data_IF_332317101567
#
_entry.id   IF_332317101567
#
_cell.length_a   1.000
_cell.length_b   1.000
_cell.length_c   1.000
_cell.angle_alpha   90.00
_cell.angle_beta   90.00
_cell.angle_gamma   90.00
#
_symmetry.space_group_name_H-M   'P 1'
#
loop_
_entity.id
_entity.type
_entity.pdbx_description
1 polymer ?
#
# COMPACT_ATOMS: atom_id res chain seq x y z
N UNK A 1 -26.61 -19.78 14.50
CA UNK A 1 -26.14 -19.38 12.98
C UNK A 1 -25.56 -20.43 12.73
N UNK A 2 -26.29 -21.18 11.81
CA UNK A 2 -25.45 -22.43 11.15
C UNK A 2 -24.85 -22.11 9.94
N UNK A 3 -23.15 -22.65 9.76
CA UNK A 3 -22.59 -22.28 8.67
C UNK A 3 -22.96 -23.18 8.00
N UNK A 4 -23.51 -22.45 6.42
CA UNK A 4 -23.99 -23.40 5.68
C UNK A 4 -22.62 -23.94 4.81
N UNK A 5 -21.97 -24.97 4.88
CA UNK A 5 -20.99 -25.46 4.54
C UNK A 5 -20.84 -25.68 2.94
N UNK A 6 -21.82 -26.21 2.65
CA UNK A 6 -22.35 -26.39 1.16
C UNK A 6 -22.71 -25.07 0.36
N UNK A 7 -22.67 -23.77 0.23
CA UNK A 7 -22.08 -22.88 0.46
C UNK A 7 -20.62 -22.64 -0.27
N UNK A 8 -19.72 -23.10 0.03
CA UNK A 8 -18.34 -23.19 -0.58
C UNK A 8 -18.19 -24.20 -1.80
N UNK A 9 -19.31 -24.41 -2.38
CA UNK A 9 -19.16 -24.85 -3.83
C UNK A 9 -17.85 -24.64 -4.54
N UNK A 10 -17.05 -23.41 -4.60
CA UNK A 10 -15.94 -22.62 -4.87
C UNK A 10 -15.03 -22.03 -4.08
N UNK A 11 -14.06 -22.75 -3.03
CA UNK A 11 -13.25 -21.94 -2.43
C UNK A 11 -12.89 -20.97 -2.70
N UNK A 12 -12.25 -19.92 -2.17
CA UNK A 12 -11.92 -18.52 -2.63
C UNK A 12 -10.42 -18.91 -3.01
N UNK A 13 -9.71 -18.74 -3.89
CA UNK A 13 -8.44 -18.93 -4.32
C UNK A 13 -7.87 -17.39 -4.40
N UNK A 14 -6.78 -16.74 -3.92
CA UNK A 14 -5.98 -15.49 -4.45
C UNK A 14 -5.33 -15.52 -6.21
N UNK A 15 -6.07 -14.82 -6.55
CA UNK A 15 -5.59 -14.02 -8.51
C UNK A 15 -5.20 -13.10 -8.51
N UNK A 16 -4.32 -12.82 -9.63
CA UNK A 16 -4.14 -11.70 -9.93
C UNK A 16 -5.27 -10.92 -10.14
N UNK A 17 -5.41 -9.38 -10.53
CA UNK A 17 -6.23 -8.48 -10.96
C UNK A 17 -7.82 -8.40 -10.20
N UNK A 18 -8.20 -7.72 -10.55
CA UNK A 18 -9.89 -7.26 -9.84
C UNK A 18 -10.77 -8.55 -10.56
N UNK A 19 -11.54 -8.78 -9.40
CA UNK A 19 -12.49 -9.80 -9.55
C UNK A 19 -13.89 -9.80 -9.39
N UNK A 20 -15.00 -10.07 -9.96
CA UNK A 20 -16.40 -10.23 -9.84
C UNK A 20 -16.78 -10.82 -8.51
N UNK A 21 -17.77 -10.62 -8.08
CA UNK A 21 -18.42 -11.46 -6.76
C UNK A 21 -18.75 -12.74 -7.46
N UNK A 22 -18.87 -13.44 -6.72
CA UNK A 22 -19.06 -15.29 -6.75
C UNK A 22 -18.33 -16.00 -8.09
N UNK A 23 -17.24 -15.30 -9.01
CA UNK A 23 -15.75 -16.05 -9.63
C UNK A 23 -14.87 -16.78 -8.85
N UNK A 24 -15.33 -17.12 -7.07
CA UNK A 24 -14.53 -17.90 -6.30
C UNK A 24 -12.97 -17.39 -6.44
N UNK A 25 -12.83 -16.06 -7.15
CA UNK A 25 -11.59 -15.61 -7.31
C UNK A 25 -11.26 -14.27 -6.10
N UNK A 26 -10.17 -13.67 -5.83
CA UNK A 26 -10.22 -12.43 -4.90
C UNK A 26 -8.94 -12.03 -5.06
N UNK A 27 -8.17 -11.07 -4.38
CA UNK A 27 -6.98 -10.55 -3.72
C UNK A 27 -7.02 -10.74 -2.42
N UNK A 28 -5.59 -10.42 -1.73
CA UNK A 28 -5.45 -10.57 -0.24
C UNK A 28 -6.63 -9.05 0.10
N UNK A 29 -6.61 -8.12 -0.38
CA UNK A 29 -7.29 -7.00 -0.02
C UNK A 29 -9.25 -6.99 -0.08
N UNK A 30 -10.03 -7.77 -1.16
CA UNK A 30 -10.91 -8.61 -0.73
C UNK A 30 -11.56 -9.32 -0.25
N UNK A 31 -10.12 -10.34 0.90
CA UNK A 31 -10.56 -10.74 2.06
C UNK A 31 -11.04 -9.93 3.31
N UNK A 32 -9.50 -8.70 2.88
CA UNK A 32 -9.88 -8.34 4.34
C UNK A 32 -11.10 -6.92 4.55
N UNK A 33 -11.53 -6.80 2.97
CA UNK A 33 -12.78 -5.85 2.74
C UNK A 33 -14.02 -6.96 3.09
N UNK A 34 -14.11 -8.40 2.83
CA UNK A 34 -15.01 -9.36 3.59
C UNK A 34 -14.94 -9.62 5.25
N UNK A 35 -14.12 -9.23 5.46
CA UNK A 35 -13.69 -9.61 6.76
C UNK A 35 -13.91 -8.67 7.70
N UNK A 36 -13.87 -7.22 7.46
CA UNK A 36 -14.24 -6.06 7.79
C UNK A 36 -15.85 -5.90 7.75
N UNK A 37 -16.29 -6.46 6.89
CA UNK A 37 -17.58 -6.55 6.82
C UNK A 37 -18.33 -5.58 6.02
N UNK A 38 -17.31 -4.92 4.67
CA UNK A 38 -17.59 -3.80 3.93
C UNK A 38 -18.81 -4.16 2.98
N UNK A 39 -19.84 -3.26 2.44
CA UNK A 39 -20.76 -3.94 2.18
C UNK A 39 -20.75 -3.89 0.59
N UNK A 40 -19.74 -3.07 0.21
CA UNK A 40 -19.22 -3.67 -1.43
C UNK A 40 -17.75 -4.24 -1.33
N UNK A 41 -17.55 -5.71 -1.66
CA UNK A 41 -15.92 -5.93 -1.24
C UNK A 41 -15.14 -5.63 -2.55
N UNK A 42 -14.31 -4.89 -2.24
CA UNK A 42 -13.16 -3.94 -2.78
C UNK A 42 -11.91 -4.48 -2.29
N UNK A 43 -10.92 -4.05 -3.73
CA UNK A 43 -9.49 -3.94 -3.15
C UNK A 43 -8.67 -2.71 -1.68
N UNK A 44 -9.77 -2.00 -1.77
CA UNK A 44 -9.60 -0.82 -0.88
C UNK A 44 -10.74 -0.80 0.28
N UNK A 45 -10.48 -1.83 1.05
CA UNK A 45 -11.26 -1.83 2.61
C UNK A 45 -11.77 -0.36 3.47
N UNK A 46 -12.67 -0.31 3.59
CA UNK A 46 -12.73 1.14 4.79
C UNK A 46 -12.16 0.79 6.07
N UNK A 47 -11.64 -0.75 6.61
CA UNK A 47 -10.61 -0.07 7.12
C UNK A 47 -8.95 0.13 7.40
N UNK A 48 -8.58 0.50 6.05
CA UNK A 48 -7.22 0.07 5.74
C UNK A 48 -6.98 1.49 5.10
N UNK A 49 -5.51 2.09 5.18
CA UNK A 49 -5.35 3.51 4.25
C UNK A 49 -5.26 2.81 2.94
N UNK A 50 -5.74 3.63 1.88
CA UNK A 50 -5.81 3.09 0.21
C UNK A 50 -4.26 3.23 -0.08
N UNK A 51 -3.22 3.82 0.13
CA UNK A 51 -2.05 3.96 -0.58
C UNK A 51 -1.35 2.48 0.46
N UNK A 52 -1.64 1.62 1.60
CA UNK A 52 -1.40 0.47 1.86
C UNK A 52 -1.74 -0.57 1.32
N UNK A 53 -3.55 -0.65 0.93
CA UNK A 53 -4.13 -1.44 0.43
C UNK A 53 -3.37 -1.79 -0.88
N UNK A 54 -3.18 -0.43 -1.78
CA UNK A 54 -2.54 -0.65 -3.35
C UNK A 54 -1.48 -1.30 -3.16
N UNK A 55 -0.26 -0.81 -2.20
CA UNK A 55 0.77 -2.04 -2.03
C UNK A 55 0.69 -2.83 -2.34
N UNK A 56 -0.26 -3.88 -1.14
CA UNK A 56 -0.25 -5.08 -0.98
C UNK A 56 -1.58 -5.82 -2.18
N UNK A 57 -2.54 -4.91 -2.89
CA UNK A 57 -2.64 -5.36 -3.83
C UNK A 57 -1.90 -5.59 -5.14
N UNK A 58 -0.57 -4.52 -5.52
CA UNK A 58 0.26 -3.97 -6.73
C UNK A 58 1.25 -6.21 -6.14
N UNK A 59 1.32 -6.00 -4.95
CA UNK A 59 1.85 -7.14 -4.11
C UNK A 59 1.63 -8.26 -4.58
N UNK A 60 0.51 -8.95 -4.39
CA UNK A 60 -0.65 -9.90 -4.67
C UNK A 60 -0.32 -10.33 -5.98
N UNK A 61 -0.71 -9.55 -7.20
CA UNK A 61 -0.83 -9.41 -8.88
C UNK A 61 0.58 -9.51 -9.05
N UNK A 62 1.86 -8.68 -8.58
CA UNK A 62 3.43 -9.66 -8.92
C UNK A 62 3.55 -11.14 -8.51
N UNK A 63 2.94 -11.48 -7.44
CA UNK A 63 3.19 -13.08 -6.77
C UNK A 63 2.45 -14.25 -7.48
N UNK A 64 1.33 -13.62 -8.22
CA UNK A 64 0.54 -14.86 -8.85
C UNK A 64 1.27 -15.22 -9.65
N UNK A 65 1.41 -16.78 -9.91
CA UNK A 65 2.07 -17.81 -10.92
C UNK A 65 1.71 -17.42 -12.49
N UNK A 66 1.93 -18.03 -13.27
CA UNK A 66 1.37 -18.13 -15.15
C UNK A 66 0.17 -18.39 -15.25
N UNK A 67 -0.53 -19.15 -14.27
CA UNK A 67 -1.79 -19.51 -13.84
C UNK A 67 -2.76 -18.28 -13.73
N UNK A 68 -2.08 -17.12 -13.16
CA UNK A 68 -2.88 -16.07 -12.28
C UNK A 68 -3.28 -16.31 -10.86
N UNK A 69 -2.76 -17.12 -10.74
CA UNK A 69 -2.78 -17.49 -9.17
C UNK A 69 -1.81 -17.66 -8.07
N UNK A 70 -2.04 -17.13 -7.11
CA UNK A 70 -1.15 -17.29 -5.89
C UNK A 70 -0.96 -18.79 -5.33
N UNK A 71 0.63 -19.05 -5.21
CA UNK A 71 0.92 -20.19 -4.32
C UNK A 71 -0.02 -19.94 -3.13
N UNK A 72 0.40 -21.42 -2.49
CA UNK A 72 0.02 -21.20 -1.10
C UNK A 72 0.34 -20.15 0.32
N UNK A 73 1.92 -20.13 -0.03
CA UNK A 73 2.87 -19.51 0.72
C UNK A 73 2.68 -18.66 0.28
N UNK A 74 2.71 -17.57 -0.97
CA UNK A 74 2.17 -16.32 -1.66
C UNK A 74 1.21 -15.65 -0.81
N UNK A 75 0.25 -16.72 -0.78
CA UNK A 75 -1.07 -16.62 -0.27
C UNK A 75 -1.36 -15.85 0.98
N UNK A 76 -0.61 -17.22 1.80
CA UNK A 76 -0.35 -16.83 3.10
C UNK A 76 0.41 -15.30 3.75
N UNK A 77 1.32 -15.05 2.88
CA UNK A 77 2.35 -13.82 2.59
C UNK A 77 1.45 -12.77 2.49
N UNK A 78 0.78 -12.67 1.55
CA UNK A 78 -0.54 -11.14 0.95
C UNK A 78 -0.89 -10.98 2.16
N UNK A 79 -1.85 -12.17 2.72
CA UNK A 79 -2.95 -11.81 3.47
C UNK A 79 -2.06 -11.69 5.42
N UNK A 80 -1.15 -12.08 5.46
CA UNK A 80 -0.39 -11.20 6.52
C UNK A 80 -0.33 -9.89 6.01
N UNK A 81 0.37 -9.38 4.96
CA UNK A 81 0.59 -7.86 4.60
C UNK A 81 -0.58 -7.59 4.70
N UNK A 82 -1.73 -7.98 4.48
CA UNK A 82 -3.05 -7.50 4.04
C UNK A 82 -4.03 -7.03 5.71
N UNK A 83 -3.54 -7.80 6.41
CA UNK A 83 -3.77 -7.76 7.93
C UNK A 83 -3.44 -6.63 8.65
N UNK A 84 -2.06 -6.56 8.11
CA UNK A 84 -1.37 -5.52 8.98
C UNK A 84 -1.64 -4.13 8.60
N UNK A 85 -2.42 -4.18 7.17
CA UNK A 85 -3.13 -2.69 7.11
C UNK A 85 -4.57 -2.12 7.71
N UNK A 86 -5.14 -3.20 8.21
CA UNK A 86 -6.00 -3.18 9.34
C UNK A 86 -6.13 -2.16 10.61
N UNK A 87 -6.46 -1.27 10.45
CA UNK A 87 -6.57 0.23 11.61
C UNK A 87 -5.77 1.65 11.29
N UNK A 88 -5.64 1.33 9.37
CA UNK A 88 -4.74 2.48 9.31
C UNK A 88 -5.55 3.70 8.59
N UNK A 89 -7.00 3.31 8.36
CA UNK A 89 -7.90 4.11 7.56
C UNK A 89 -7.89 5.35 8.08
N UNK A 90 -7.89 6.05 9.31
CA UNK A 90 -8.21 7.32 10.14
C UNK A 90 -6.78 7.71 10.45
N UNK A 91 -5.86 7.11 9.74
CA UNK A 91 -4.26 8.35 9.79
C UNK A 91 -4.11 9.26 9.41
N UNK A 92 -3.90 10.57 10.02
CA UNK A 92 -3.35 12.07 9.92
C UNK A 92 -2.73 12.37 8.31
N UNK A 93 -3.32 13.04 7.68
CA UNK A 93 -2.98 13.04 6.64
C UNK A 93 -0.98 13.57 6.03
N UNK A 94 -0.78 14.13 7.69
CA UNK A 94 0.84 14.57 7.93
C UNK A 94 1.58 13.43 8.17
N UNK A 95 1.31 12.13 8.78
CA UNK A 95 1.80 11.16 8.68
C UNK A 95 1.92 10.08 7.02
N UNK A 96 0.95 10.62 6.82
CA UNK A 96 0.92 10.17 4.77
C UNK A 96 1.72 10.71 4.42
N UNK A 97 1.65 12.19 4.76
CA UNK A 97 2.91 12.91 3.61
C UNK A 97 4.38 12.34 3.97
N UNK A 98 4.86 12.27 5.26
CA UNK A 98 5.82 11.77 6.42
C UNK A 98 6.56 10.26 5.95
N UNK A 99 5.59 9.30 5.25
CA UNK A 99 5.72 8.44 4.47
C UNK A 99 6.23 8.15 3.29
N UNK A 100 5.23 9.14 2.76
CA UNK A 100 5.71 8.89 1.33
C UNK A 100 7.16 9.68 1.12
N UNK A 101 7.77 10.66 2.16
CA UNK A 101 8.97 10.88 1.81
C UNK A 101 9.77 10.13 2.13
N UNK A 102 9.81 9.02 3.27
CA UNK A 102 10.49 8.07 3.40
C UNK A 102 10.59 6.51 3.01
N UNK A 103 9.50 6.31 1.77
CA UNK A 103 9.54 5.85 1.03
C UNK A 103 10.38 6.28 -0.81
N UNK A 104 10.02 7.81 -0.54
CA UNK A 104 11.17 8.13 -1.63
C UNK A 104 12.66 7.98 -1.56
N UNK A 105 13.22 8.78 -0.17
CA UNK A 105 14.47 8.65 0.05
C UNK A 105 15.27 8.05 0.86
N UNK A 106 14.68 7.19 1.87
CA UNK A 106 14.93 5.68 3.02
C UNK A 106 16.04 5.35 2.11
N UNK A 107 17.48 5.72 3.01
CA UNK A 107 18.75 4.56 2.45
C UNK A 107 18.64 3.45 2.02
N UNK A 108 17.91 2.74 2.81
CA UNK A 108 18.23 1.22 2.25
C UNK A 108 16.61 0.69 1.71
N UNK A 109 15.25 1.34 1.73
CA UNK A 109 14.38 0.68 1.21
C UNK A 109 13.99 1.86 0.49
N UNK A 110 14.14 2.95 0.08
CA UNK A 110 14.02 4.45 -0.52
C UNK A 110 13.62 4.05 -1.54
N UNK A 111 13.27 4.28 -3.04
CA UNK A 111 13.58 4.46 -4.32
C UNK A 111 14.11 4.89 -5.03
N UNK A 112 14.49 6.04 -4.31
CA UNK A 112 16.24 6.33 -4.59
C UNK A 112 17.57 5.92 -4.93
N UNK A 113 17.79 4.71 -4.34
CA UNK A 113 18.88 3.62 -4.16
C UNK A 113 18.53 2.86 -5.87
N UNK A 114 17.33 2.79 -6.41
CA UNK A 114 17.44 2.29 -8.28
C UNK A 114 17.16 3.45 -9.00
N UNK A 115 17.48 4.67 -8.48
CA UNK A 115 17.27 6.05 -9.04
C UNK A 115 18.66 6.29 -10.16
N UNK A 116 18.64 6.48 -11.02
CA UNK A 116 19.96 7.43 -11.84
C UNK A 116 20.14 8.61 -11.24
N UNK A 117 21.84 9.00 -11.45
CA UNK A 117 22.06 10.29 -10.14
C UNK A 117 20.98 11.53 -11.06
N UNK A 118 20.61 12.15 -12.30
CA UNK A 118 19.65 13.20 -12.48
C UNK A 118 17.83 12.79 -11.86
N UNK A 119 17.55 11.62 -11.62
CA UNK A 119 16.21 11.20 -11.45
C UNK A 119 16.67 11.08 -9.81
N UNK A 120 17.38 11.08 -9.12
CA UNK A 120 17.66 11.07 -8.03
C UNK A 120 17.87 12.72 -7.35
N UNK A 121 18.50 12.97 -7.68
CA UNK A 121 18.04 14.76 -7.70
C UNK A 121 16.54 14.98 -7.68
N UNK A 122 15.82 14.71 -8.57
CA UNK A 122 14.59 15.06 -8.67
C UNK A 122 13.54 14.54 -7.42
N UNK A 123 13.80 12.77 -7.03
CA UNK A 123 13.35 12.11 -6.13
C UNK A 123 13.45 12.85 -4.20
N UNK A 124 14.37 13.24 -4.50
CA UNK A 124 14.88 14.20 -3.13
C UNK A 124 14.53 15.40 -3.06
N UNK A 125 14.01 16.36 -3.84
CA UNK A 125 13.38 17.68 -3.83
C UNK A 125 11.31 17.16 -4.01
N UNK A 126 10.95 16.11 -4.31
CA UNK A 126 9.44 15.77 -4.19
C UNK A 126 9.63 15.36 -2.25
N UNK A 127 10.70 14.20 -2.14
CA UNK A 127 10.55 14.20 -0.80
C UNK A 127 10.44 15.46 0.10
N UNK A 128 11.31 16.36 -0.09
CA UNK A 128 11.81 17.65 0.41
C UNK A 128 10.02 18.34 0.48
N UNK A 129 9.29 18.30 -0.70
CA UNK A 129 8.43 18.96 -0.33
C UNK A 129 7.02 17.90 0.70
N UNK A 130 7.09 16.69 0.37
CA UNK A 130 6.18 15.79 1.17
C UNK A 130 7.07 15.78 2.64
N UNK A 131 8.12 16.09 2.81
CA UNK A 131 8.60 16.68 4.41
C UNK A 131 7.62 17.90 5.29
N UNK A 132 7.69 19.03 3.81
CA UNK A 132 7.19 19.91 4.19
C UNK A 132 5.51 19.78 4.83
N UNK A 133 4.78 19.18 3.66
CA UNK A 133 3.19 19.06 3.53
C UNK A 133 3.15 18.02 5.34
N UNK A 134 4.02 17.20 5.50
CA UNK A 134 3.77 16.38 6.91
C UNK A 134 3.90 17.64 7.92
N UNK A 135 4.37 18.46 7.93
CA UNK A 135 4.59 19.54 9.42
C UNK A 135 3.69 20.64 9.07
N UNK A 136 2.83 20.67 7.97
CA UNK A 136 1.39 21.18 7.85
C UNK A 136 1.99 22.62 7.12
N UNK A 137 3.13 22.60 6.31
CA UNK A 137 3.15 23.88 5.44
C UNK A 137 2.34 23.68 4.09
N UNK A 138 1.66 24.82 3.15
CA UNK A 138 0.77 24.49 2.09
C UNK A 138 1.74 24.67 1.07
N UNK A 139 2.21 23.60 0.16
CA UNK A 139 2.90 23.16 -1.07
C UNK A 139 2.46 23.43 -2.27
N UNK A 140 2.75 24.80 -2.92
CA UNK A 140 1.86 25.30 -4.41
C UNK A 140 2.34 23.87 -5.44
N UNK A 141 1.20 23.95 -6.07
CA UNK A 141 1.36 22.98 -7.62
C UNK A 141 1.98 23.13 -8.35
N UNK A 142 2.79 24.73 -8.05
CA UNK A 142 4.27 25.59 -8.75
C UNK A 142 5.43 24.70 -7.97
N UNK A 143 5.55 24.88 -6.82
CA UNK A 143 6.69 24.09 -6.71
C UNK A 143 6.37 22.24 -6.76
N UNK A 144 5.55 21.64 -6.47
CA UNK A 144 5.14 19.94 -6.91
C UNK A 144 6.16 20.39 -8.34
N UNK A 145 5.44 20.89 -9.39
CA UNK A 145 5.74 20.81 -10.85
C UNK A 145 6.87 21.05 -11.05
N UNK A 146 7.78 22.29 -10.66
CA UNK A 146 9.48 22.52 -10.47
C UNK A 146 10.17 21.31 -9.91
N UNK A 147 9.53 20.74 -8.96
CA UNK A 147 10.51 19.77 -8.28
C UNK A 147 10.13 18.25 -8.78
N UNK A 148 9.67 18.04 -9.57
CA UNK A 148 8.90 16.84 -10.83
C UNK A 148 9.81 17.37 -12.51
N UNK A 149 9.72 18.61 -12.87
CA UNK A 149 9.97 18.48 -13.99
C UNK A 149 11.61 17.61 -14.48
N UNK A 150 11.90 17.36 -13.92
CA UNK A 150 13.53 16.97 -13.86
C UNK A 150 13.10 15.14 -14.28
N UNK A 151 12.45 14.76 -13.63
CA UNK A 151 11.97 13.22 -13.20
C UNK A 151 11.51 13.47 -14.71
N UNK A 152 10.00 14.12 -15.08
CA UNK A 152 9.62 14.19 -16.31
C UNK A 152 10.56 13.94 -17.37
N UNK A 153 11.50 15.23 -17.90
CA UNK A 153 12.23 14.90 -18.61
C UNK A 153 13.48 13.96 -19.14
N UNK A 154 13.76 13.15 -17.98
CA UNK A 154 14.21 11.79 -17.92
C UNK A 154 13.66 10.49 -18.71
N UNK A 155 12.35 10.88 -18.46
CA UNK A 155 10.96 9.41 -18.44
C UNK A 155 11.10 9.56 -19.94
N UNK A 156 11.42 8.06 -20.75
CA UNK A 156 11.43 7.96 -21.96
C UNK A 156 9.92 7.03 -22.60
N UNK A 157 9.10 6.48 -21.51
CA UNK A 157 8.28 6.01 -21.55
C UNK A 157 6.71 6.56 -20.71
N UNK A 158 5.30 6.44 -22.09
CA UNK A 158 4.24 7.69 -21.87
C UNK A 158 3.41 7.23 -20.77
N UNK A 159 3.93 6.02 -19.83
CA UNK A 159 2.93 5.92 -18.84
C UNK A 159 3.03 7.21 -17.44
N UNK A 160 4.28 7.78 -17.57
CA UNK A 160 4.79 8.80 -16.85
C UNK A 160 3.85 9.81 -17.05
N UNK A 161 3.77 10.44 -18.24
CA UNK A 161 3.04 11.66 -18.85
C UNK A 161 1.45 11.76 -18.50
N UNK A 162 0.51 10.23 -18.43
CA UNK A 162 -0.78 10.64 -18.95
C UNK A 162 -1.56 10.54 -17.07
N UNK A 163 -0.53 10.02 -15.58
CA UNK A 163 -0.95 10.35 -14.54
C UNK A 163 -1.10 11.33 -14.50
N UNK A 164 -0.70 13.10 -14.83
CA UNK A 164 -0.77 14.22 -14.12
C UNK A 164 -1.88 14.59 -14.71
N UNK A 165 -3.06 14.18 -15.07
CA UNK A 165 -3.85 15.37 -16.02
C UNK A 165 -4.64 15.04 -15.14
N UNK A 166 -5.38 14.63 -14.07
CA UNK A 166 -6.41 14.77 -13.51
C UNK A 166 -6.47 15.13 -11.73
N UNK A 167 -7.56 15.99 -11.33
CA UNK A 167 -7.73 17.10 -10.08
C UNK A 167 -6.76 16.42 -8.82
N UNK A 168 -6.76 17.42 -7.90
CA UNK A 168 -6.49 17.95 -6.45
C UNK A 168 -4.58 16.95 -6.22
N UNK A 169 -4.12 18.60 -5.59
CA UNK A 169 -2.53 18.15 -5.44
C UNK A 169 -2.22 16.99 -4.72
N UNK A 170 -3.14 16.60 -3.97
CA UNK A 170 -2.90 15.20 -3.01
C UNK A 170 -2.70 14.21 -3.73
N UNK A 171 -3.97 14.20 -4.56
CA UNK A 171 -4.58 12.79 -5.30
C UNK A 171 -3.15 12.47 -6.34
N UNK A 172 -2.86 14.37 -7.25
CA UNK A 172 -1.84 13.75 -8.44
C UNK A 172 -0.47 13.26 -7.51
N UNK A 173 -0.11 13.94 -5.94
CA UNK A 173 1.10 13.38 -5.22
C UNK A 173 1.07 11.71 -5.13
N UNK A 174 -0.30 11.27 -4.59
CA UNK A 174 -0.85 9.92 -4.41
C UNK A 174 -0.60 9.06 -5.42
N UNK A 175 -0.73 9.30 -6.68
CA UNK A 175 -0.96 8.27 -7.76
C UNK A 175 0.77 8.67 -8.33
N UNK A 176 1.55 9.78 -8.39
CA UNK A 176 3.27 10.40 -8.44
C UNK A 176 3.87 9.68 -7.78
N UNK A 177 3.57 9.19 -6.28
CA UNK A 177 4.29 8.09 -5.24
C UNK A 177 3.85 6.98 -5.35
N UNK A 178 2.53 6.65 -5.93
CA UNK A 178 2.18 5.08 -6.23
C UNK A 178 2.80 4.56 -7.56
N UNK A 179 3.11 5.53 -8.45
CA UNK A 179 3.57 5.18 -9.99
C UNK A 179 5.23 5.12 -9.70
N UNK A 180 5.84 6.56 -8.96
CA UNK A 180 7.12 6.15 -8.70
C UNK A 180 7.42 4.98 -7.51
N UNK A 181 6.75 4.37 -6.55
CA UNK A 181 7.27 3.28 -5.94
C UNK A 181 7.00 2.15 -7.16
N UNK A 182 6.12 2.26 -7.62
CA UNK A 182 5.80 0.90 -8.37
C UNK A 182 6.68 0.91 -9.56
N UNK A 183 6.93 2.17 -10.13
CA UNK A 183 8.29 1.75 -11.47
C UNK A 183 9.72 1.83 -11.39
N UNK A 184 9.97 2.19 -9.63
CA UNK A 184 11.49 2.34 -9.02
C UNK A 184 11.51 0.91 -8.55
N UNK A 185 9.90 0.02 -8.16
CA UNK A 185 10.27 -1.42 -7.80
C UNK A 185 10.09 -2.28 -8.85
N UNK A 186 9.89 -1.72 -10.27
CA UNK A 186 9.75 -2.34 -11.54
C UNK A 186 11.32 -2.48 -11.95
N UNK A 187 11.91 -1.25 -12.02
CA UNK A 187 13.13 -0.60 -13.30
C UNK A 187 14.77 -1.63 -12.55
N UNK A 188 14.16 -2.02 -11.21
CA UNK A 188 15.68 -2.96 -10.51
C UNK A 188 15.04 -4.41 -10.66
N UNK A 189 14.27 -5.26 -10.86
CA UNK A 189 13.58 -6.19 -10.48
C UNK A 189 13.85 -7.24 -11.20
N UNK A 190 14.72 -7.54 -12.20
CA UNK A 190 14.87 -8.80 -12.46
C UNK A 190 15.38 -9.66 -11.11
N UNK A 191 15.14 -8.90 -10.21
CA UNK A 191 15.62 -9.89 -9.09
C UNK A 191 14.75 -10.12 -7.66
N UNK A 192 13.96 -11.39 -7.78
CA UNK A 192 13.19 -11.86 -7.09
C UNK A 192 12.19 -11.14 -6.27
N UNK A 193 10.66 -11.78 -6.36
CA UNK A 193 9.46 -11.67 -5.29
C UNK A 193 10.15 -11.41 -3.90
N UNK A 194 10.88 -11.94 -3.07
CA UNK A 194 11.58 -11.73 -1.40
C UNK A 194 11.37 -9.97 -1.55
N UNK A 195 12.38 -9.55 -2.53
CA UNK A 195 12.65 -7.64 -2.84
C UNK A 195 11.49 -7.23 -2.28
N UNK A 196 10.31 -7.76 -3.13
CA UNK A 196 8.57 -6.96 -3.21
C UNK A 196 8.28 -7.06 -1.58
N UNK A 197 8.35 -8.41 -1.40
CA UNK A 197 7.42 -8.65 0.03
C UNK A 197 8.27 -7.73 0.85
N UNK A 198 9.57 -7.68 1.74
CA UNK A 198 10.29 -7.19 2.13
C UNK A 198 9.98 -5.37 2.02
N UNK A 199 10.15 -4.67 1.34
CA UNK A 199 9.78 -3.48 0.82
C UNK A 199 8.21 -2.98 1.18
N UNK A 200 7.33 -3.92 0.50
CA UNK A 200 6.00 -3.89 1.36
C UNK A 200 5.99 -4.16 3.02
N UNK A 201 6.32 -4.95 3.06
CA UNK A 201 6.25 -5.21 4.92
C UNK A 201 6.86 -3.91 5.11
N UNK A 202 8.65 -3.46 4.71
CA UNK A 202 8.71 -2.44 5.92
C UNK A 202 7.67 -1.28 5.42
N UNK A 203 6.88 -0.85 4.26
CA UNK A 203 6.63 0.20 3.79
C UNK A 203 4.88 0.24 4.59
N UNK A 204 4.52 -0.52 5.02
CA UNK A 204 3.43 -1.25 5.89
C UNK A 204 3.96 -0.81 7.46
N UNK A 205 4.91 -1.04 7.77
CA UNK A 205 5.47 -1.04 9.35
C UNK A 205 5.73 0.87 9.47
N UNK A 206 6.62 1.17 8.23
CA UNK A 206 6.75 2.04 8.94
C UNK A 206 5.44 3.06 8.88
N UNK A 207 4.46 3.09 7.84
CA UNK A 207 3.26 3.67 8.02
C UNK A 207 2.65 3.48 10.12
N UNK A 208 3.11 2.08 10.22
CA UNK A 208 2.25 1.73 12.01
C UNK A 208 3.41 2.78 12.77
N UNK A 209 4.68 2.86 12.41
CA UNK A 209 5.17 3.63 13.17
C UNK A 209 4.99 5.19 13.52
N UNK A 210 4.69 5.42 12.18
CA UNK A 210 4.78 7.15 11.87
C UNK A 210 3.02 7.75 12.57
N UNK A 211 2.28 6.59 12.56
CA UNK A 211 1.13 6.67 13.44
C UNK A 211 0.52 6.47 14.62
N UNK A 212 1.53 5.79 14.45
CA UNK A 212 2.20 5.15 16.36
C UNK A 212 1.08 3.96 16.71
N UNK A 213 0.73 3.50 15.70
CA UNK A 213 -0.37 2.32 16.01
C UNK A 213 -0.16 0.72 16.75
N UNK A 214 1.06 0.69 16.96
CA UNK A 214 1.76 -0.16 17.47
C UNK A 214 2.70 -0.55 18.66
N UNK A 215 2.01 0.92 19.53
CA UNK A 215 2.70 1.57 20.46
C UNK A 215 1.18 1.51 21.68
N UNK A 216 0.76 0.80 21.48
CA UNK A 216 -0.53 0.94 22.38
C UNK A 216 -0.34 -0.22 23.76
N UNK A 217 -0.16 0.02 25.35
CA UNK A 217 -0.44 -1.33 26.01
C UNK A 217 -1.13 -2.04 25.90
N UNK A 218 -0.55 -3.33 25.78
CA UNK A 218 -2.21 -4.11 26.19
C UNK A 218 -2.80 -3.89 27.66
N UNK A 219 -4.09 -3.49 27.51
CA UNK A 219 -5.06 -3.23 29.06
C UNK A 219 -5.16 -4.71 29.39
N UNK A 220 -4.44 -5.20 30.25
CA UNK A 220 -4.42 -6.63 30.91
C UNK A 220 -5.71 -6.36 31.63
N UNK A 221 -6.44 -5.42 32.09
CA UNK A 221 -7.96 -5.33 32.82
C UNK A 221 -8.82 -5.22 31.70
N UNK A 222 -8.85 -4.47 30.71
CA UNK A 222 -9.77 -5.11 29.41
C UNK A 222 -9.67 -5.80 29.24
N UNK A 223 -8.22 -7.08 28.89
CA UNK A 223 -8.29 -8.42 28.26
C UNK A 223 -9.08 -9.10 29.46
N UNK A 224 -8.75 -9.19 30.91
CA UNK A 224 -9.15 -9.90 31.50
C UNK A 224 -10.62 -10.12 31.87
N UNK A 225 -11.31 -8.88 31.79
CA UNK A 225 -12.92 -8.43 31.89
C UNK A 225 -13.13 -8.92 30.77
N UNK A 226 -12.74 -8.93 29.44
CA UNK A 226 -13.31 -9.74 27.88
C UNK A 226 -13.80 -11.01 28.40
N UNK A 227 -12.44 -11.40 28.96
CA UNK A 227 -12.20 -12.93 29.21
C UNK A 227 -13.18 -13.52 29.85
N UNK A 228 -13.36 -12.24 31.14
CA UNK A 228 -14.44 -13.20 32.24
C UNK A 228 -15.91 -13.29 31.25
N UNK A 229 -16.15 -12.37 30.55
CA UNK A 229 -17.50 -12.16 29.87
C UNK A 229 -17.59 -13.57 28.40
N UNK A 230 -16.30 -13.74 28.07
CA UNK A 230 -16.78 -15.39 27.72
C UNK A 230 -17.20 -16.25 28.26
N UNK A 231 -16.81 -16.45 29.61
CA UNK A 231 -16.48 -18.02 30.29
C UNK A 231 -17.98 -17.84 31.30
N UNK A 232 -18.99 -16.74 30.78
CA UNK A 232 -20.11 -17.17 31.40
C UNK A 232 -20.90 -17.92 29.95
#
# INVERSE_FOLDING_TARGET
MTLDLDRITHPLRLARGSHQRGSGKGCAMNVISYINGDVEITDFPECSARPLARLVQALNDRLAGPDGFLSPENSVTVIDLGWKTVGTADTPGTVVWRWLADLLVDPEMGVVRYARPDSAGAIRRVAALCVRESVGDVVSRAEWNEAAAPAYAAAEEPAAAAAAADADAAAAAYAYAAAYADAAAYAAADAAAAARIEFTRWAIQRWRDLAELDNTPVDADAVNNALADIAK
#
